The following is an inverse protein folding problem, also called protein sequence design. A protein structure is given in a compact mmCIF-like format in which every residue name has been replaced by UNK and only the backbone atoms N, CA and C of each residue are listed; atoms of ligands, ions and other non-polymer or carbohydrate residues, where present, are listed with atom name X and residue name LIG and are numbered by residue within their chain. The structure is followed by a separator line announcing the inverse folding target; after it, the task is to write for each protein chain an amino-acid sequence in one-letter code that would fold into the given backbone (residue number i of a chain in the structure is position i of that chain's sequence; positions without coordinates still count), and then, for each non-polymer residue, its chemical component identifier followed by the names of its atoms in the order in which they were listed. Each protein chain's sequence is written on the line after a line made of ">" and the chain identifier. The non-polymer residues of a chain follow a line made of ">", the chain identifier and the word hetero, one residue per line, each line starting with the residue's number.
data_IF_623597395158
#
_entry.id   IF_623597395158
#
_cell.length_a   1.000
_cell.length_b   1.000
_cell.length_c   1.000
_cell.angle_alpha   90.00
_cell.angle_beta   90.00
_cell.angle_gamma   90.00
#
_symmetry.space_group_name_H-M   'P 1'
#
loop_
_entity.id
_entity.type
_entity.pdbx_description
1 polymer ?
#
# COMPACT_ATOMS: atom_id res chain seq x y z
N UNK A 1 -21.79 -1.85 -9.71
CA UNK A 1 -21.30 -2.32 -8.15
C UNK A 1 -20.63 -0.77 -7.34
N UNK A 2 -20.95 -0.88 -6.05
CA UNK A 2 -21.03 0.27 -5.55
C UNK A 2 -19.62 1.19 -5.15
N UNK A 3 -19.42 2.15 -5.79
CA UNK A 3 -18.25 3.29 -5.87
C UNK A 3 -18.54 3.72 -4.59
N UNK A 4 -17.59 3.10 -3.51
CA UNK A 4 -18.04 3.84 -2.44
C UNK A 4 -17.48 2.87 -1.03
N UNK A 5 -17.07 4.01 0.46
CA UNK A 5 -17.38 2.57 1.41
C UNK A 5 -17.82 1.69 0.85
N UNK A 6 -18.15 0.27 1.13
CA UNK A 6 -19.08 -0.65 1.13
C UNK A 6 -19.84 -0.52 2.33
N UNK A 7 -21.35 -1.07 2.49
CA UNK A 7 -22.26 -0.16 3.04
C UNK A 7 -22.09 -0.88 4.75
N UNK A 8 -21.02 -1.57 4.86
CA UNK A 8 -20.74 -2.03 6.10
C UNK A 8 -19.10 -1.72 6.56
N UNK A 9 -18.36 -1.08 6.14
CA UNK A 9 -17.25 -0.39 6.70
C UNK A 9 -17.35 0.23 8.00
N UNK A 10 -16.62 0.27 9.11
CA UNK A 10 -16.38 1.20 10.09
C UNK A 10 -15.58 2.04 9.53
N UNK A 11 -15.67 3.44 9.79
CA UNK A 11 -15.47 4.68 9.80
C UNK A 11 -14.76 5.18 10.59
N UNK A 12 -13.39 4.63 11.42
CA UNK A 12 -12.78 5.52 12.06
C UNK A 12 -12.37 6.37 12.40
N UNK A 13 -12.00 7.95 12.82
CA UNK A 13 -11.45 8.59 13.30
C UNK A 13 -10.68 9.28 11.51
N UNK A 14 -11.39 9.72 10.26
CA UNK A 14 -11.02 10.50 9.69
C UNK A 14 -9.61 10.20 8.98
N UNK A 15 -9.34 9.23 8.89
CA UNK A 15 -7.53 8.62 8.50
C UNK A 15 -7.75 7.39 8.80
N UNK A 16 -6.28 6.90 8.32
CA UNK A 16 -5.84 5.24 8.18
C UNK A 16 -6.73 4.69 6.83
N UNK A 17 -6.90 5.07 5.52
CA UNK A 17 -7.44 3.98 4.73
C UNK A 17 -6.61 3.68 3.78
N UNK A 18 -6.82 2.33 3.04
CA UNK A 18 -5.74 1.85 2.07
C UNK A 18 -6.49 1.47 0.85
N UNK A 19 -5.62 1.28 0.13
CA UNK A 19 -6.17 1.26 -1.05
C UNK A 19 -4.82 0.74 -2.24
N UNK A 20 -5.15 -0.38 -3.71
CA UNK A 20 -4.37 -0.86 -4.03
C UNK A 20 -4.36 -0.56 -5.54
N UNK A 21 -3.90 -0.11 -6.56
CA UNK A 21 -3.89 -0.20 -7.91
C UNK A 21 -2.52 -1.44 -8.34
N UNK A 22 -3.16 -2.79 -9.26
CA UNK A 22 -2.02 -2.93 -9.86
C UNK A 22 -0.95 -2.25 -10.79
N UNK A 23 0.09 -2.91 -10.66
CA UNK A 23 1.18 -1.98 -11.77
C UNK A 23 2.26 -3.39 -12.39
N UNK A 24 2.87 -2.97 -13.45
CA UNK A 24 3.66 -3.89 -14.04
C UNK A 24 4.67 -4.01 -12.98
N UNK A 25 5.41 -5.36 -12.96
CA UNK A 25 6.65 -5.43 -11.94
C UNK A 25 7.82 -5.03 -12.05
N UNK A 26 7.81 -4.84 -13.15
CA UNK A 26 9.18 -4.48 -14.57
C UNK A 26 8.98 -2.45 -14.76
N UNK A 27 8.31 -2.21 -15.04
CA UNK A 27 7.99 -0.98 -15.73
C UNK A 27 7.15 -0.20 -14.57
N UNK A 28 6.49 -0.70 -13.36
CA UNK A 28 5.36 0.13 -12.89
C UNK A 28 4.66 0.96 -12.87
N UNK A 29 4.58 0.63 -14.69
CA UNK A 29 3.10 0.88 -15.31
C UNK A 29 1.74 0.71 -14.56
N UNK A 30 1.29 1.99 -14.38
CA UNK A 30 -0.66 1.61 -14.05
C UNK A 30 -1.15 0.67 -14.53
N UNK A 31 -1.78 -0.74 -14.34
CA UNK A 31 -3.30 -1.45 -14.86
C UNK A 31 -4.29 -0.26 -15.37
N UNK A 32 -5.05 -0.57 -15.91
CA UNK A 32 -6.04 -0.52 -16.59
C UNK A 32 -6.71 0.38 -15.30
N UNK A 33 -7.57 1.23 -15.22
CA UNK A 33 -8.68 1.80 -13.81
C UNK A 33 -10.04 0.86 -13.61
N UNK A 34 -9.82 -0.61 -13.19
CA UNK A 34 -10.74 -0.91 -13.45
C UNK A 34 -11.13 -1.03 -11.66
N UNK A 35 -11.84 -0.88 -11.15
CA UNK A 35 -12.29 -1.74 -9.85
C UNK A 35 -12.65 -2.71 -9.48
N UNK A 36 -12.19 -3.29 -8.81
CA UNK A 36 -12.60 -4.20 -8.26
C UNK A 36 -12.03 -5.69 -9.05
N UNK A 37 -11.16 -4.95 -10.30
CA UNK A 37 -10.23 -6.10 -10.86
C UNK A 37 -8.43 -5.63 -10.82
N UNK A 38 -8.45 -4.17 -11.18
CA UNK A 38 -6.96 -3.85 -10.71
C UNK A 38 -6.83 -2.58 -9.82
N UNK A 39 -7.78 -1.67 -9.53
CA UNK A 39 -7.98 -0.82 -8.77
C UNK A 39 -8.99 -1.50 -7.53
N UNK A 40 -8.34 -1.48 -5.92
CA UNK A 40 -8.99 -1.97 -4.88
C UNK A 40 -8.91 -0.97 -3.79
N UNK A 41 -10.32 -0.68 -3.37
CA UNK A 41 -10.08 -0.34 -1.95
C UNK A 41 -10.22 -1.17 -0.88
N UNK A 42 -9.49 -0.83 -0.36
CA UNK A 42 -8.98 -2.39 1.54
C UNK A 42 -10.16 -1.58 2.36
N UNK A 43 -10.90 -0.22 2.09
CA UNK A 43 -11.01 0.24 3.50
C UNK A 43 -10.14 0.87 4.17
N UNK A 44 -10.81 1.00 5.75
CA UNK A 44 -10.32 1.22 7.11
C UNK A 44 -9.45 0.44 7.77
N UNK A 45 -8.14 0.57 8.35
CA UNK A 45 -7.53 0.27 9.34
C UNK A 45 -7.79 0.23 10.37
N UNK A 46 -7.73 -0.99 11.33
CA UNK A 46 -8.25 -0.02 12.67
C UNK A 46 -6.30 0.50 13.43
N UNK A 47 -5.64 -0.75 13.46
CA UNK A 47 -4.30 -0.58 13.78
C UNK A 47 -3.20 -0.31 12.83
N UNK A 48 -2.43 -0.02 12.19
CA UNK A 48 -1.40 0.16 11.20
C UNK A 48 -0.32 0.84 11.34
N UNK A 49 0.92 -0.25 10.74
CA UNK A 49 2.31 0.32 11.15
C UNK A 49 2.78 0.80 9.72
N UNK A 50 3.59 2.07 9.31
CA UNK A 50 4.77 1.57 8.33
C UNK A 50 5.79 2.03 8.57
N UNK A 51 6.32 0.66 8.53
CA UNK A 51 7.92 1.13 9.22
C UNK A 51 8.54 0.87 7.81
N UNK A 52 9.97 1.25 7.93
CA UNK A 52 11.46 1.30 7.19
C UNK A 52 12.23 0.47 8.42
N UNK A 53 12.63 -0.72 7.85
CA UNK A 53 13.41 -1.42 8.45
C UNK A 53 14.98 -1.54 7.39
N UNK A 54 16.31 -1.40 8.48
CA UNK A 54 17.40 -1.53 7.38
C UNK A 54 18.30 -3.12 8.35
N UNK A 55 18.67 -3.39 6.85
CA UNK A 55 19.32 -4.92 7.45
C UNK A 55 21.06 -4.58 6.82
N UNK A 56 21.60 -4.67 7.75
CA UNK A 56 23.03 -4.14 7.39
C UNK A 56 23.76 -5.74 6.85
N UNK A 57 24.01 -6.07 5.54
CA UNK A 57 24.61 -6.78 5.07
C UNK A 57 26.32 -6.26 4.89
N UNK A 58 27.64 -6.51 5.75
CA UNK A 58 28.76 -6.34 5.99
C UNK A 58 29.34 -7.82 4.67
N UNK A 59 30.34 -7.48 4.06
CA UNK A 59 30.89 -8.19 3.64
C UNK A 59 32.76 -7.63 3.77
N UNK A 60 32.92 -8.56 5.16
CA UNK A 60 34.41 -8.64 5.26
C UNK A 60 35.34 -9.45 4.76
N UNK A 61 36.41 -9.44 4.67
CA UNK A 61 38.23 -9.53 4.10
C UNK A 61 38.32 -10.61 5.21
N UNK A 62 39.02 -11.53 4.33
CA UNK A 62 39.93 -12.38 5.93
C UNK A 62 40.59 -11.55 6.72
N UNK A 63 41.30 -10.55 6.74
CA UNK A 63 41.31 -9.75 7.98
C UNK A 63 40.67 -9.53 8.56
N UNK A 64 39.56 -9.07 8.75
CA UNK A 64 38.18 -8.40 9.07
C UNK A 64 38.02 -7.39 8.58
N UNK A 65 38.70 -6.72 7.91
CA UNK A 65 38.05 -5.44 7.56
C UNK A 65 36.41 -5.44 6.65
N UNK A 66 35.70 -4.25 6.80
CA UNK A 66 34.54 -4.14 6.25
C UNK A 66 34.75 -3.53 4.91
N UNK A 67 34.58 -4.59 3.37
CA UNK A 67 35.26 -4.00 2.13
C UNK A 67 33.79 -3.68 1.48
N UNK A 68 32.92 -3.73 2.24
CA UNK A 68 31.51 -3.70 1.51
C UNK A 68 29.92 -3.83 2.09
N UNK A 69 29.60 -2.20 2.79
CA UNK A 69 28.37 -2.19 3.56
C UNK A 69 27.30 -2.01 2.83
N UNK A 70 26.05 -2.62 2.81
CA UNK A 70 24.82 -2.77 2.13
C UNK A 70 24.01 -2.56 3.28
N UNK A 71 23.09 -1.95 3.00
CA UNK A 71 21.78 -1.65 3.33
C UNK A 71 20.42 -1.84 2.61
N UNK A 72 19.86 -3.11 2.99
CA UNK A 72 18.77 -3.42 2.52
C UNK A 72 17.64 -2.66 3.14
N UNK A 73 16.57 -1.69 2.77
CA UNK A 73 15.30 -1.42 3.32
C UNK A 73 14.28 -2.07 2.54
N UNK A 74 13.28 -2.81 4.07
CA UNK A 74 12.26 -3.14 4.11
C UNK A 74 11.24 -2.19 4.18
N UNK A 75 10.57 -2.06 3.97
CA UNK A 75 9.60 -1.35 3.92
C UNK A 75 8.47 -1.94 3.98
N UNK A 76 7.58 -1.92 5.11
CA UNK A 76 6.42 -3.02 5.65
C UNK A 76 5.32 -1.89 5.98
N UNK A 77 4.05 -2.38 5.60
CA UNK A 77 2.49 -1.95 6.00
C UNK A 77 2.56 -3.20 6.53
N UNK A 78 1.94 -3.28 7.81
CA UNK A 78 0.53 -3.99 8.81
C UNK A 78 -0.14 -3.47 9.22
N UNK A 79 -1.46 -4.22 9.49
CA UNK A 79 -2.38 -3.79 10.27
C UNK A 79 -3.63 -4.85 10.44
N UNK A 80 -4.86 -4.32 10.57
CA UNK A 80 -6.04 -5.17 10.54
C UNK A 80 -7.06 -4.37 9.82
N UNK A 81 -7.26 -4.90 9.01
CA UNK A 81 -8.67 -4.47 8.35
C UNK A 81 -9.62 -4.73 8.83
N UNK A 82 -10.69 -3.08 9.28
CA UNK A 82 -11.78 -3.51 9.42
C UNK A 82 -13.15 -4.00 8.49
N UNK A 83 -12.89 -4.25 7.28
CA UNK A 83 -13.76 -5.24 6.59
C UNK A 83 -12.79 -6.58 6.77
N UNK A 84 -14.65 -7.39 6.21
CA UNK A 84 -14.28 -8.72 6.26
C UNK A 84 -15.35 -9.18 5.38
N UNK A 85 -15.35 -9.17 4.02
CA UNK A 85 -15.96 -9.58 2.65
C UNK A 85 -15.22 -10.50 2.17
N UNK A 86 -16.67 -11.23 1.56
CA UNK A 86 -16.00 -12.13 0.62
C UNK A 86 -15.02 -11.79 -0.57
N UNK A 87 -15.24 -10.97 -1.42
CA UNK A 87 -14.01 -10.63 -2.22
C UNK A 87 -12.76 -10.01 -1.72
N UNK A 88 -12.74 -9.30 -0.45
CA UNK A 88 -11.45 -8.85 -0.11
C UNK A 88 -11.25 -10.16 0.69
N UNK A 89 -11.80 -11.66 0.77
CA UNK A 89 -10.70 -12.65 1.28
C UNK A 89 -10.18 -13.38 -0.25
N UNK A 90 -11.24 -13.23 -0.90
CA UNK A 90 -10.53 -13.83 -2.15
C UNK A 90 -9.54 -12.61 -2.29
N UNK A 91 -9.30 -11.70 -2.61
CA UNK A 91 -8.41 -10.53 -2.93
C UNK A 91 -7.26 -10.66 -2.33
N UNK A 92 -7.09 -11.33 -1.21
CA UNK A 92 -6.04 -11.13 0.10
C UNK A 92 -5.63 -12.47 0.04
N UNK A 93 -6.61 -13.56 -0.38
CA UNK A 93 -6.11 -14.89 -0.46
C UNK A 93 -5.29 -15.50 -1.49
N UNK A 94 -5.54 -14.86 -2.63
CA UNK A 94 -5.41 -15.51 -4.06
C UNK A 94 -4.89 -14.54 -5.22
N UNK A 95 -5.91 -13.05 -5.16
CA UNK A 95 -5.82 -12.40 -6.54
C UNK A 95 -4.23 -11.61 -6.62
N UNK A 96 -3.37 -11.56 -4.98
CA UNK A 96 -2.61 -10.47 -4.87
C UNK A 96 -1.03 -11.55 -5.36
N UNK A 97 -1.37 -12.86 -5.35
CA UNK A 97 -0.15 -13.76 -4.85
C UNK A 97 0.82 -13.42 -6.56
N UNK A 98 1.66 -13.02 -6.51
CA UNK A 98 2.48 -12.86 -7.34
C UNK A 98 2.43 -11.83 -8.39
N UNK A 99 2.02 -10.73 -7.74
CA UNK A 99 1.31 -9.64 -8.46
C UNK A 99 2.13 -8.27 -7.75
N UNK A 100 2.27 -7.11 -8.09
CA UNK A 100 2.75 -6.01 -7.85
C UNK A 100 2.12 -4.56 -7.79
N UNK A 101 1.73 -3.88 -6.32
CA UNK A 101 1.29 -2.75 -6.38
C UNK A 101 1.61 -1.71 -5.94
N UNK A 102 0.58 -0.82 -6.86
CA UNK A 102 0.86 0.85 -5.96
C UNK A 102 -0.22 0.50 -4.72
N UNK A 103 0.59 0.65 -3.64
CA UNK A 103 0.11 1.31 -2.25
C UNK A 103 -0.30 2.93 -2.11
N UNK A 104 -1.47 2.78 -1.86
CA UNK A 104 -1.68 4.15 -1.24
C UNK A 104 -1.96 4.26 0.10
N UNK A 105 -1.66 4.88 0.95
CA UNK A 105 -2.06 4.92 2.28
C UNK A 105 -2.31 6.06 2.91
N UNK A 106 -3.85 6.24 3.25
CA UNK A 106 -4.21 8.05 4.43
C UNK A 106 -3.62 7.66 5.28
N UNK A 107 -2.85 8.78 5.67
CA UNK A 107 -2.26 8.98 7.17
C UNK A 107 -2.98 9.28 8.32
N UNK A 108 -4.26 10.73 7.56
CA UNK A 108 -5.09 11.56 8.43
C UNK A 108 -4.08 13.01 7.82
N UNK A 109 -5.11 13.50 9.11
CA UNK A 109 -4.68 14.98 9.00
C UNK A 109 -3.37 15.36 9.76
N UNK A 110 -2.55 15.62 9.30
CA UNK A 110 -0.94 15.71 9.89
C UNK A 110 -0.45 17.03 9.72
N UNK A 111 -0.06 17.62 10.51
CA UNK A 111 0.89 19.02 10.70
C UNK A 111 -0.17 19.98 9.57
N UNK A 112 -1.40 19.98 9.72
CA UNK A 112 -2.54 20.75 8.91
C UNK A 112 -3.02 20.34 7.60
N UNK A 113 -1.94 19.27 7.05
CA UNK A 113 -2.52 18.39 5.45
C UNK A 113 -3.07 16.87 6.00
N UNK A 114 -3.71 17.23 4.42
CA UNK A 114 -4.12 15.84 4.16
C UNK A 114 -2.91 14.56 3.72
N UNK A 115 -2.85 13.67 4.64
CA UNK A 115 -0.94 13.14 4.28
C UNK A 115 -1.33 11.41 3.62
N UNK A 116 -0.92 11.22 2.28
CA UNK A 116 -0.78 10.25 2.05
C UNK A 116 0.62 9.89 1.63
N UNK A 117 0.85 7.95 2.00
CA UNK A 117 1.83 7.73 1.82
C UNK A 117 1.45 6.59 0.38
N UNK A 118 2.72 6.85 -0.19
CA UNK A 118 2.55 5.92 -1.66
C UNK A 118 4.03 5.00 -1.79
N UNK A 119 3.43 3.75 -2.07
CA UNK A 119 5.01 2.87 -2.31
C UNK A 119 4.58 1.87 -3.47
N UNK A 120 5.49 1.49 -3.97
CA UNK A 120 5.11 -0.06 -4.82
C UNK A 120 5.41 -1.16 -4.08
N UNK A 121 4.46 -1.87 -3.79
CA UNK A 121 4.40 -3.26 -2.96
C UNK A 121 3.82 -4.40 -3.64
N UNK A 122 4.68 -5.70 -2.61
CA UNK A 122 4.40 -7.03 -3.13
C UNK A 122 3.38 -7.14 -1.52
N UNK A 123 1.80 -7.58 -1.63
CA UNK A 123 1.07 -8.14 -0.51
C UNK A 123 1.15 -9.67 -0.09
N UNK A 124 1.85 -10.12 0.44
CA UNK A 124 1.47 -11.03 1.63
C UNK A 124 0.26 -12.06 1.06
N UNK A 125 -0.10 -13.17 0.55
CA UNK A 125 -1.17 -13.47 0.95
C UNK A 125 -1.69 -14.27 2.03
N UNK A 126 -2.99 -13.70 2.36
CA UNK A 126 -3.09 -14.12 3.79
C UNK A 126 -4.76 -13.48 4.32
N UNK A 127 -5.26 -14.41 4.84
CA UNK A 127 -6.69 -14.16 5.52
C UNK A 127 -7.25 -15.22 6.42
N UNK A 128 -7.56 -14.73 7.46
CA UNK A 128 -8.08 -15.53 8.90
C UNK A 128 -9.36 -14.70 9.18
N UNK A 129 -10.10 -15.66 9.12
CA UNK A 129 -11.74 -15.56 10.05
C UNK A 129 -11.90 -16.25 11.34
N UNK A 130 -11.71 -15.41 12.18
CA UNK A 130 -11.70 -15.84 13.93
C UNK A 130 -13.19 -14.89 14.61
N UNK A 131 -13.68 -16.34 14.80
CA UNK A 131 -15.50 -15.27 15.56
C UNK A 131 -15.40 -16.95 16.50
N UNK A 132 -15.74 -17.08 17.68
CA UNK A 132 -16.64 -15.68 18.34
C UNK A 132 -16.18 -15.03 19.70
N UNK A 133 -16.43 -13.59 19.36
CA UNK A 133 -16.20 -12.65 20.41
C UNK A 133 -15.90 -11.13 20.15
N UNK A 134 -16.05 -10.73 18.53
CA UNK A 134 -16.60 -9.44 18.37
C UNK A 134 -15.24 -9.02 17.27
N UNK A 135 -13.93 -9.47 17.66
CA UNK A 135 -13.01 -8.94 16.48
C UNK A 135 -12.78 -9.56 15.24
N UNK A 136 -12.69 -8.84 14.10
CA UNK A 136 -12.50 -9.47 12.94
C UNK A 136 -11.09 -9.33 12.49
N UNK A 137 -10.61 -10.14 12.71
CA UNK A 137 -8.94 -9.83 12.50
C UNK A 137 -8.66 -10.31 10.90
N UNK A 138 -8.85 -9.09 9.92
CA UNK A 138 -8.43 -9.12 8.66
C UNK A 138 -6.74 -8.83 8.70
N UNK A 139 -5.86 -9.63 9.01
CA UNK A 139 -4.60 -9.08 8.62
C UNK A 139 -4.08 -8.89 7.22
N UNK A 140 -3.48 -7.68 7.46
CA UNK A 140 -3.00 -6.97 6.41
C UNK A 140 -1.32 -6.76 6.55
N UNK A 141 -0.76 -7.25 5.17
CA UNK A 141 0.64 -6.79 5.27
C UNK A 141 1.03 -6.75 3.94
N UNK A 142 1.95 -6.00 3.50
CA UNK A 142 2.65 -5.30 2.49
C UNK A 142 4.28 -5.29 2.86
N UNK A 143 4.91 -5.42 1.63
CA UNK A 143 6.49 -5.36 1.49
C UNK A 143 6.78 -4.67 0.34
N UNK A 144 7.78 -3.63 0.69
CA UNK A 144 7.82 -2.38 -0.33
C UNK A 144 8.98 -3.38 -1.06
N UNK A 145 9.40 -2.90 -2.75
CA UNK A 145 9.52 -3.54 -3.67
C UNK A 145 10.83 -2.55 -4.02
N UNK A 146 11.99 -2.89 -3.71
CA UNK A 146 13.17 -1.81 -4.12
C UNK A 146 12.83 -1.35 -5.56
N UNK A 147 12.76 -0.21 -6.06
CA UNK A 147 12.37 0.33 -7.37
C UNK A 147 14.27 0.47 -8.40
N UNK A 148 13.66 -0.40 -9.78
CA UNK A 148 14.92 -0.60 -10.40
C UNK A 148 15.13 0.77 -11.65
N UNK A 149 13.66 1.94 -11.41
CA UNK A 149 13.43 2.40 -12.02
C UNK A 149 12.41 3.60 -11.18
N UNK A 150 12.24 4.68 -11.99
CA UNK A 150 11.10 5.85 -11.32
C UNK A 150 10.32 5.59 -11.55
N UNK A 151 8.94 5.30 -10.65
CA UNK A 151 7.18 4.86 -11.00
C UNK A 151 6.87 6.18 -10.98
N UNK A 152 6.46 6.84 -12.04
CA UNK A 152 5.58 7.79 -12.58
C UNK A 152 4.08 7.49 -13.08
N UNK A 153 3.07 8.27 -11.88
CA UNK A 153 1.62 8.20 -12.59
C UNK A 153 1.23 9.55 -12.68
N UNK A 154 0.93 9.43 -13.74
CA UNK A 154 0.39 10.69 -14.07
C UNK A 154 -1.07 11.37 -13.56
N UNK A 155 -1.09 13.02 -13.60
CA UNK A 155 -2.16 13.40 -12.77
C UNK A 155 -3.49 12.73 -13.05
N UNK A 156 -3.50 12.38 -14.55
CA UNK A 156 -4.90 11.80 -14.97
C UNK A 156 -5.06 10.41 -14.35
N UNK A 157 -4.21 9.46 -14.31
CA UNK A 157 -4.16 8.46 -13.36
C UNK A 157 -4.69 8.54 -12.16
N UNK A 158 -4.16 9.58 -11.39
CA UNK A 158 -4.46 9.81 -10.12
C UNK A 158 -5.88 10.49 -10.33
N UNK A 159 -6.17 11.00 -10.72
CA UNK A 159 -7.56 11.92 -10.84
C UNK A 159 -8.20 10.44 -11.29
N UNK A 160 -8.24 9.46 -11.87
CA UNK A 160 -9.45 8.32 -12.36
C UNK A 160 -8.88 7.34 -10.41
N UNK A 161 -7.68 7.39 -10.14
CA UNK A 161 -8.12 6.70 -8.89
C UNK A 161 -9.15 6.96 -7.52
N UNK A 162 -9.03 8.77 -8.02
CA UNK A 162 -9.62 9.15 -7.12
C UNK A 162 -11.02 8.86 -7.31
N UNK A 163 -11.56 9.34 -8.19
CA UNK A 163 -12.90 9.23 -8.52
C UNK A 163 -13.69 7.48 -8.48
N UNK A 164 -12.46 6.47 -9.17
CA UNK A 164 -12.84 5.20 -9.07
C UNK A 164 -13.25 4.66 -8.13
N UNK A 165 -12.56 5.98 -6.74
CA UNK A 165 -12.31 4.36 -5.47
C UNK A 165 -13.66 5.79 -4.32
N UNK A 166 -13.71 7.08 -5.16
CA UNK A 166 -14.25 8.05 -4.15
C UNK A 166 -13.95 8.57 -3.19
N UNK A 167 -12.35 8.74 -3.38
CA UNK A 167 -11.42 9.44 -2.23
C UNK A 167 -11.74 10.88 -2.17
N UNK A 168 -11.77 11.50 -0.90
CA UNK A 168 -11.78 12.39 -0.71
C UNK A 168 -10.35 12.86 -0.13
N UNK A 169 -9.60 14.17 -0.21
CA UNK A 169 -8.98 14.67 0.21
C UNK A 169 -7.32 13.91 -0.38
N UNK A 170 -7.61 13.58 -1.65
CA UNK A 170 -6.68 12.40 -2.51
C UNK A 170 -6.01 13.91 -3.39
N UNK A 171 -4.68 13.82 -3.60
CA UNK A 171 -3.62 14.27 -4.67
C UNK A 171 -4.08 14.06 -5.65
N UNK A 172 -4.19 14.89 -6.42
CA UNK A 172 -4.83 14.07 -8.49
C UNK A 172 -3.55 15.09 -8.79
N UNK A 173 -2.73 15.69 -8.41
CA UNK A 173 -0.84 15.88 -9.10
C UNK A 173 -0.18 14.54 -9.55
N UNK A 174 0.48 14.73 -10.59
CA UNK A 174 1.64 13.63 -10.91
C UNK A 174 2.03 13.47 -9.84
N UNK A 175 2.60 11.72 -9.48
CA UNK A 175 3.00 10.93 -8.30
C UNK A 175 4.25 10.58 -8.86
N UNK A 176 5.76 10.62 -8.35
CA UNK A 176 6.71 10.31 -8.48
C UNK A 176 7.50 9.57 -7.58
N UNK A 177 7.75 8.34 -7.69
CA UNK A 177 8.34 7.55 -6.45
C UNK A 177 9.90 7.14 -7.41
N UNK A 178 10.95 7.99 -6.89
CA UNK A 178 12.19 8.10 -7.14
C UNK A 178 12.79 6.40 -6.60
N UNK A 179 13.82 5.79 -7.55
CA UNK A 179 14.63 4.72 -6.80
C UNK A 179 14.85 5.02 -5.13
N UNK A 180 16.30 5.97 -5.34
CA UNK A 180 16.34 6.22 -3.76
C UNK A 180 15.87 6.37 -2.19
N UNK A 181 14.31 6.94 -2.74
CA UNK A 181 13.46 6.80 -1.48
C UNK A 181 12.40 5.61 -1.68
N UNK A 182 12.06 5.27 -2.63
CA UNK A 182 11.31 3.71 -2.72
C UNK A 182 9.81 4.25 -2.40
N UNK A 183 9.49 5.19 -1.98
CA UNK A 183 8.13 5.75 -1.30
C UNK A 183 7.89 7.47 -1.62
N UNK A 184 6.97 7.56 -1.95
CA UNK A 184 6.48 9.37 -1.56
C UNK A 184 5.59 9.48 -0.95
N UNK A 185 5.73 11.08 0.25
CA UNK A 185 4.60 11.46 0.64
C UNK A 185 3.96 12.36 -0.21
N UNK A 186 2.56 12.84 -0.08
CA UNK A 186 1.80 13.69 -0.90
C UNK A 186 0.94 14.52 -0.04
N UNK A 187 0.77 15.52 0.14
CA UNK A 187 -0.30 16.40 1.09
C UNK A 187 -0.68 17.29 0.35
N UNK A 188 -1.80 17.28 1.00
CA UNK A 188 -3.67 18.19 0.13
C UNK A 188 -4.16 19.03 1.09
#
# INVERSE_FOLDING_TARGET
>A
MATGYKSAAVVDKGGNQIFLLQVDPDTYAAATLTVDTYLFNLGNISESTVDQTASLSEYKAEDGETINTSYEYSRKTTGTLMQSDADLINLLGDTVKGKTYLEGKYTGYVNSTYQWHFKIVKVTPQFSVKRPGGATSMPYESVGVKLKSTATFAATTMTGIAAGLTLSNFPTTTLTIGVSKSYEIQEV
#
